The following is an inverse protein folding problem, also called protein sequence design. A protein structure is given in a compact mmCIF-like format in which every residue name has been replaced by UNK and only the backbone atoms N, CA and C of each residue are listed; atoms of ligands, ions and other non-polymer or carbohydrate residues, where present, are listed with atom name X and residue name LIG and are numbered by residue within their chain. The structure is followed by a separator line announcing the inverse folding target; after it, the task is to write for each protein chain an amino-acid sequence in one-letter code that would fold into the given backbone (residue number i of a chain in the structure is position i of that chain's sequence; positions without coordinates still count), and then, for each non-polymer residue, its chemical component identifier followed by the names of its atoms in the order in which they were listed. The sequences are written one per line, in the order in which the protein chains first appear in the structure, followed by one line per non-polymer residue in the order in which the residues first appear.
data_IF_789030614601
#
_entry.id   IF_789030614601
#
_cell.length_a   1.000
_cell.length_b   1.000
_cell.length_c   1.000
_cell.angle_alpha   90.00
_cell.angle_beta   90.00
_cell.angle_gamma   90.00
#
_symmetry.space_group_name_H-M   'P 1'
#
loop_
_entity.id
_entity.type
_entity.pdbx_description
1 polymer ?
#
# COMPACT_ATOMS: atom_id res chain seq x y z
N UNK A 1 4.26 -1.20 -16.52
CA UNK A 1 4.93 -1.59 -17.52
C UNK A 1 4.75 -1.47 -19.38
N UNK A 2 3.65 -1.67 -19.57
CA UNK A 2 3.08 -1.78 -20.88
C UNK A 2 3.42 -0.12 -21.58
N UNK A 3 3.55 0.81 -21.29
CA UNK A 3 4.49 1.92 -22.01
C UNK A 3 5.46 1.89 -22.42
N UNK A 4 6.81 1.31 -20.89
CA UNK A 4 7.96 0.90 -21.39
C UNK A 4 7.62 -0.43 -22.73
N UNK A 5 7.20 -1.46 -22.83
CA UNK A 5 6.92 -2.08 -23.25
C UNK A 5 6.50 -1.82 -24.55
N UNK A 6 5.71 -1.11 -25.03
CA UNK A 6 5.11 -0.16 -26.18
C UNK A 6 6.18 0.45 -26.86
N UNK A 7 7.35 1.23 -26.13
CA UNK A 7 8.30 1.82 -26.22
C UNK A 7 9.83 0.93 -27.09
N UNK A 8 9.74 -0.26 -26.38
CA UNK A 8 10.79 -0.89 -27.19
C UNK A 8 10.40 -2.43 -28.32
N UNK A 9 8.70 -2.27 -28.39
CA UNK A 9 8.48 -3.19 -29.75
C UNK A 9 6.82 -1.88 -30.28
N UNK A 10 7.39 -0.58 -30.77
CA UNK A 10 6.03 0.01 -31.30
C UNK A 10 5.22 -0.47 -32.48
N UNK A 11 5.79 -1.35 -32.94
CA UNK A 11 5.25 -2.44 -34.07
C UNK A 11 4.37 -2.95 -34.09
N UNK A 12 4.42 -3.84 -32.33
CA UNK A 12 3.24 -4.20 -32.05
C UNK A 12 2.21 -4.06 -32.14
N UNK A 13 1.41 -4.68 -32.89
CA UNK A 13 0.20 -4.25 -33.04
C UNK A 13 -0.82 -4.54 -32.18
N UNK A 14 -0.46 -5.00 -30.66
CA UNK A 14 -1.16 -4.67 -29.26
C UNK A 14 -1.12 -3.38 -29.22
N UNK A 15 -0.24 -2.76 -29.38
CA UNK A 15 -0.04 -1.36 -28.92
C UNK A 15 -0.65 -0.25 -29.93
N UNK A 16 -1.16 -0.95 -31.17
CA UNK A 16 -1.77 0.46 -32.00
C UNK A 16 -2.98 1.30 -31.77
N UNK A 17 -3.41 1.08 -30.67
CA UNK A 17 -4.30 2.11 -30.16
C UNK A 17 -3.89 3.07 -29.20
N UNK A 18 -2.47 2.81 -28.74
CA UNK A 18 -1.60 3.97 -27.82
C UNK A 18 0.05 4.47 -28.99
N UNK A 19 -0.01 3.98 -30.08
CA UNK A 19 1.61 3.74 -30.76
C UNK A 19 1.59 5.58 -30.82
N UNK A 20 0.69 6.42 -31.20
CA UNK A 20 1.26 7.42 -31.75
C UNK A 20 1.96 8.30 -29.99
N UNK A 21 1.57 7.58 -28.81
CA UNK A 21 2.06 8.53 -27.71
C UNK A 21 3.22 7.58 -27.47
N UNK A 22 4.25 6.81 -28.78
CA UNK A 22 5.69 6.56 -28.65
C UNK A 22 6.86 7.89 -28.65
N UNK A 23 6.59 9.07 -29.40
CA UNK A 23 6.54 10.20 -29.68
C UNK A 23 7.16 10.64 -28.82
N UNK A 24 6.68 10.72 -27.53
CA UNK A 24 7.18 10.96 -25.91
C UNK A 24 8.56 10.11 -25.66
N UNK A 25 8.86 8.84 -25.65
CA UNK A 25 9.86 8.56 -25.60
C UNK A 25 10.16 8.52 -23.79
N UNK A 26 11.16 8.34 -23.48
CA UNK A 26 11.38 8.87 -21.44
C UNK A 26 11.44 10.23 -21.20
N UNK A 27 11.26 11.55 -22.59
CA UNK A 27 11.47 12.82 -22.05
C UNK A 27 10.08 12.57 -20.93
N UNK A 28 10.35 14.03 -19.85
CA UNK A 28 9.81 14.77 -18.80
C UNK A 28 8.38 15.35 -18.86
N UNK A 29 8.00 15.55 -20.83
CA UNK A 29 6.73 15.55 -20.95
C UNK A 29 6.19 14.84 -20.58
N UNK A 30 6.54 13.15 -21.26
CA UNK A 30 5.60 12.19 -21.11
C UNK A 30 4.75 12.35 -19.40
N UNK A 31 5.36 12.88 -18.40
CA UNK A 31 4.96 12.85 -16.96
C UNK A 31 3.51 13.69 -16.81
N UNK A 32 3.69 14.69 -17.66
CA UNK A 32 2.45 15.71 -17.47
C UNK A 32 1.77 15.95 -18.91
N UNK A 33 1.66 14.72 -19.70
CA UNK A 33 0.49 14.56 -20.46
C UNK A 33 -0.56 14.23 -20.44
N UNK A 34 -1.73 14.84 -20.15
CA UNK A 34 -2.79 14.34 -20.12
C UNK A 34 -3.72 13.35 -20.72
N UNK A 35 -3.32 13.28 -22.23
CA UNK A 35 -3.24 12.51 -23.18
C UNK A 35 -2.45 11.09 -23.26
N UNK A 36 -1.94 11.49 -22.95
CA UNK A 36 -0.66 10.08 -22.67
C UNK A 36 -1.43 9.61 -21.31
N UNK A 37 -1.68 10.27 -20.37
CA UNK A 37 -1.98 9.30 -18.70
C UNK A 37 -3.67 8.67 -19.41
N UNK A 38 -4.66 9.61 -19.66
CA UNK A 38 -5.87 9.32 -20.64
C UNK A 38 -5.91 8.08 -21.14
N UNK A 39 -4.79 7.65 -22.24
CA UNK A 39 -5.31 6.56 -23.25
C UNK A 39 -4.26 5.33 -22.46
N UNK A 40 -3.17 5.75 -22.33
CA UNK A 40 -2.74 4.19 -21.22
C UNK A 40 -3.33 3.65 -20.00
N UNK A 41 -4.34 4.39 -19.25
CA UNK A 41 -5.25 4.16 -18.29
C UNK A 41 -6.20 3.81 -19.41
N UNK A 42 -6.90 3.86 -20.11
CA UNK A 42 -8.10 3.32 -20.90
C UNK A 42 -7.24 1.65 -21.59
N UNK A 43 -5.88 1.62 -22.17
CA UNK A 43 -5.42 0.53 -22.62
C UNK A 43 -5.39 -0.52 -21.75
N UNK A 44 -4.76 -0.01 -20.40
CA UNK A 44 -4.24 -1.00 -19.23
C UNK A 44 -5.38 -1.47 -18.57
N UNK A 45 -6.16 -0.47 -18.85
CA UNK A 45 -7.80 -0.70 -17.34
C UNK A 45 -7.67 -2.26 -17.32
N UNK A 46 -7.80 -3.33 -18.19
CA UNK A 46 -8.05 -4.82 -18.01
C UNK A 46 -6.92 -5.59 -17.44
N UNK A 47 -5.92 -4.80 -17.80
CA UNK A 47 -4.77 -6.04 -16.73
C UNK A 47 -4.86 -5.15 -15.30
N UNK A 48 -4.69 -3.53 -15.30
CA UNK A 48 -4.49 -2.84 -13.86
C UNK A 48 -6.03 -3.82 -13.05
N UNK A 49 -7.00 -4.19 -14.04
CA UNK A 49 -8.14 -4.60 -12.81
C UNK A 49 -7.70 -5.86 -12.22
N UNK A 50 -7.46 -6.90 -13.46
CA UNK A 50 -6.85 -7.85 -12.91
C UNK A 50 -5.44 -8.25 -12.12
N UNK A 51 -4.56 -7.66 -11.89
CA UNK A 51 -2.72 -7.62 -11.78
C UNK A 51 -2.96 -6.53 -10.46
N UNK A 52 -3.49 -5.26 -10.24
CA UNK A 52 -3.21 -4.32 -9.22
C UNK A 52 -4.26 -4.27 -8.50
N UNK A 53 -5.71 -4.14 -8.72
CA UNK A 53 -7.28 -4.21 -7.99
C UNK A 53 -6.88 -4.99 -6.42
N UNK A 54 -6.56 -5.81 -6.52
CA UNK A 54 -6.71 -7.03 -6.02
C UNK A 54 -5.50 -6.94 -4.13
N UNK A 55 -4.55 -6.37 -4.67
CA UNK A 55 -3.58 -5.42 -3.75
C UNK A 55 -3.81 -4.29 -3.09
N UNK A 56 -4.86 -3.54 -3.74
CA UNK A 56 -5.03 -2.23 -3.05
C UNK A 56 -6.35 -1.91 -1.76
N UNK A 57 -6.96 -3.42 -1.43
CA UNK A 57 -7.73 -3.68 -0.52
C UNK A 57 -7.21 -2.48 1.10
N UNK A 58 -5.87 -2.67 1.55
CA UNK A 58 -5.55 -2.30 2.65
C UNK A 58 -5.25 -0.68 2.19
N UNK A 59 -4.48 -0.54 1.50
CA UNK A 59 -4.35 0.84 1.01
C UNK A 59 -5.39 1.68 0.73
N UNK A 60 -6.30 1.77 0.08
CA UNK A 60 -7.65 2.45 0.44
C UNK A 60 -8.61 2.42 1.51
N UNK A 61 -8.35 1.33 2.26
CA UNK A 61 -9.07 1.11 3.71
C UNK A 61 -8.16 1.79 4.72
N UNK A 62 -6.66 2.12 4.82
CA UNK A 62 -6.06 2.32 5.88
C UNK A 62 -5.00 3.56 5.36
N UNK A 63 -4.90 4.19 4.32
CA UNK A 63 -3.99 5.21 3.91
C UNK A 63 -2.88 5.16 3.10
N UNK A 64 -1.67 5.75 3.45
CA UNK A 64 -0.08 5.62 3.16
C UNK A 64 0.27 4.97 4.86
N UNK A 65 0.61 3.85 4.51
CA UNK A 65 1.80 3.30 5.65
C UNK A 65 3.09 3.43 5.66
N UNK A 66 3.61 4.37 4.78
CA UNK A 66 4.93 4.65 4.47
C UNK A 66 5.98 3.19 3.94
N UNK A 67 6.54 2.72 4.65
CA UNK A 67 7.48 1.66 4.22
C UNK A 67 6.83 0.53 4.29
N UNK A 68 5.55 0.39 4.48
CA UNK A 68 4.62 -0.95 5.11
C UNK A 68 4.00 -1.01 4.06
N UNK A 69 3.59 0.36 3.12
CA UNK A 69 2.70 0.29 1.47
C UNK A 69 2.69 -0.47 1.41
N UNK A 70 3.68 -0.71 0.26
CA UNK A 70 4.05 -1.89 -0.40
C UNK A 70 3.61 -3.64 -0.06
N UNK A 71 4.43 -3.46 1.30
CA UNK A 71 4.03 -5.29 1.73
C UNK A 71 2.46 -5.51 1.95
N UNK A 72 1.69 -3.97 2.48
CA UNK A 72 0.22 -3.93 2.86
C UNK A 72 -0.31 -4.54 1.30
N UNK A 73 -0.22 -4.27 0.55
CA UNK A 73 -0.34 -4.53 -0.95
C UNK A 73 -0.33 -6.15 -1.52
N UNK A 74 0.99 -6.22 -0.95
CA UNK A 74 1.04 -7.50 -1.20
C UNK A 74 0.00 -8.62 -0.48
N UNK A 75 0.72 -8.47 1.22
CA UNK A 75 -0.37 -8.89 2.19
C UNK A 75 -2.01 -8.77 1.65
N UNK A 76 -2.72 -7.59 1.10
CA UNK A 76 -3.87 -7.83 0.24
C UNK A 76 -4.20 -8.25 -0.53
N UNK A 77 -3.32 -8.76 -1.40
CA UNK A 77 -3.67 -9.55 -2.69
C UNK A 77 -2.87 -11.52 -2.42
N UNK A 78 -2.33 -11.79 -1.29
CA UNK A 78 -2.54 -13.07 -0.41
C UNK A 78 -3.78 -13.40 0.66
N UNK A 79 -4.38 -12.22 0.97
CA UNK A 79 -5.53 -12.44 1.73
C UNK A 79 -6.36 -12.94 0.98
N UNK A 80 -6.54 -12.30 0.04
CA UNK A 80 -7.94 -12.60 -1.03
C UNK A 80 -8.04 -13.62 -2.34
N UNK A 81 -6.64 -13.47 -2.62
CA UNK A 81 -5.96 -13.99 -4.12
C UNK A 81 -6.23 -16.00 -3.81
N UNK A 82 -6.82 -16.94 -4.51
CA UNK A 82 -7.14 -18.32 -4.36
C UNK A 82 -5.77 -19.14 -4.78
N UNK A 83 -5.38 -20.28 -4.53
CA UNK A 83 -4.41 -20.87 -5.36
C UNK A 83 -4.17 -20.96 -6.52
N UNK A 84 -5.29 -20.96 -6.99
CA UNK A 84 -5.76 -21.14 -8.54
C UNK A 84 -5.32 -19.77 -9.48
N UNK A 85 -5.52 -18.71 -8.71
CA UNK A 85 -5.21 -17.37 -9.59
C UNK A 85 -3.58 -17.13 -9.25
N UNK A 86 -2.91 -17.13 -8.07
CA UNK A 86 -1.94 -16.95 -7.34
C UNK A 86 -0.64 -17.99 -7.88
N UNK A 87 -0.85 -19.34 -7.76
CA UNK A 87 0.44 -20.39 -7.66
C UNK A 87 1.28 -20.66 -8.81
N UNK A 88 2.23 -20.99 -8.71
CA UNK A 88 3.32 -21.00 -9.88
C UNK A 88 3.42 -19.29 -10.54
N UNK A 89 2.42 -18.22 -10.19
CA UNK A 89 2.44 -17.02 -10.93
C UNK A 89 3.78 -16.20 -10.37
N UNK A 90 4.68 -15.18 -11.05
CA UNK A 90 5.12 -14.07 -10.55
C UNK A 90 4.59 -12.76 -9.91
N UNK A 91 4.97 -12.39 -8.77
CA UNK A 91 4.32 -10.82 -8.07
C UNK A 91 5.64 -10.40 -9.05
N UNK A 92 5.31 -8.65 -9.70
CA UNK A 92 6.25 -7.72 -9.41
C UNK A 92 5.87 -6.82 -8.19
N UNK A 93 6.79 -6.20 -7.29
CA UNK A 93 7.05 -5.12 -6.78
C UNK A 93 7.89 -4.05 -7.27
N UNK A 94 7.58 -3.17 -6.54
CA UNK A 94 7.76 -1.48 -7.21
C UNK A 94 8.40 -0.62 -5.53
N UNK A 95 8.75 -0.60 -5.27
CA UNK A 95 8.86 0.10 -4.13
C UNK A 95 9.71 1.30 -3.93
N UNK A 96 9.71 2.67 -3.32
CA UNK A 96 9.92 3.64 -3.83
C UNK A 96 10.00 4.56 -2.39
N UNK A 97 11.08 5.29 -2.28
CA UNK A 97 11.25 6.24 -1.26
C UNK A 97 11.28 7.59 -1.87
N UNK A 98 11.14 8.64 -1.35
CA UNK A 98 11.25 9.61 -1.70
C UNK A 98 13.34 10.47 -1.46
N UNK A 99 13.52 11.29 -1.70
CA UNK A 99 15.44 11.31 -1.81
C UNK A 99 16.32 11.08 -2.93
N UNK A 100 15.67 10.17 -4.12
CA UNK A 100 14.99 8.97 -4.37
C UNK A 100 15.85 7.90 -4.58
N UNK A 101 15.30 6.33 -3.56
CA UNK A 101 15.38 5.23 -3.83
C UNK A 101 14.64 4.53 -3.93
N UNK A 102 14.66 3.64 -5.50
CA UNK A 102 13.78 2.94 -6.40
C UNK A 102 14.04 1.55 -6.06
N UNK A 103 13.32 0.44 -6.06
CA UNK A 103 13.64 -0.77 -6.17
C UNK A 103 12.09 -1.47 -6.96
N UNK A 104 12.83 -2.22 -8.11
CA UNK A 104 11.66 -2.99 -8.51
C UNK A 104 12.35 -4.46 -8.35
N UNK A 105 11.80 -5.26 -8.32
CA UNK A 105 11.65 -7.03 -7.95
C UNK A 105 10.83 -7.65 -7.95
N UNK A 106 10.89 -9.21 -8.05
CA UNK A 106 10.02 -10.13 -8.14
C UNK A 106 9.91 -10.97 -7.15
N UNK A 107 8.46 -11.77 -6.93
CA UNK A 107 8.38 -12.82 -6.19
C UNK A 107 7.67 -14.09 -6.93
N UNK A 108 8.08 -15.43 -6.50
CA UNK A 108 7.27 -16.34 -7.60
C UNK A 108 6.75 -17.40 -6.35
N UNK A 109 5.65 -17.27 -6.76
CA UNK A 109 4.68 -18.01 -5.85
C UNK A 109 5.08 -19.78 -5.98
N UNK A 110 5.60 -20.33 -4.70
CA UNK A 110 5.57 -21.95 -5.52
C UNK A 110 5.29 -22.55 -5.04
N UNK A 111 3.90 -22.44 -4.16
CA UNK A 111 3.20 -23.25 -3.44
C UNK A 111 1.87 -22.27 -2.51
N UNK A 112 0.58 -23.25 -2.35
CA UNK A 112 -0.27 -22.53 -1.90
C UNK A 112 0.01 -21.47 -1.03
N UNK A 113 -1.03 -20.59 -0.72
CA UNK A 113 -1.10 -19.15 0.34
C UNK A 113 -2.24 -19.47 1.02
N UNK A 114 -2.56 -20.62 1.36
CA UNK A 114 -3.73 -20.62 2.48
C UNK A 114 -3.81 -20.11 3.42
N UNK A 115 -2.52 -20.18 4.61
CA UNK A 115 -2.04 -20.29 5.70
C UNK A 115 -1.48 -18.65 5.64
N UNK A 116 -1.31 -17.81 4.58
CA UNK A 116 -1.47 -16.54 4.45
C UNK A 116 -3.15 -15.89 4.41
N UNK A 117 -3.89 -16.18 4.13
CA UNK A 117 -5.13 -15.97 3.94
C UNK A 117 -5.93 -15.96 4.99
N UNK A 118 -5.42 -17.55 5.74
CA UNK A 118 -5.98 -17.81 7.09
C UNK A 118 -5.68 -16.67 8.36
N UNK A 119 -4.28 -16.26 8.21
CA UNK A 119 -3.86 -15.47 9.46
C UNK A 119 -3.89 -13.99 9.27
N UNK A 120 -3.77 -13.57 7.67
CA UNK A 120 -4.05 -12.04 7.59
C UNK A 120 -5.24 -11.56 7.90
N UNK A 121 -6.52 -12.40 7.26
CA UNK A 121 -7.95 -12.22 7.69
C UNK A 121 -8.50 -10.66 7.34
N UNK A 122 -7.74 -9.97 6.48
CA UNK A 122 -7.69 -8.15 6.06
C UNK A 122 -9.10 -7.93 5.95
N UNK A 123 -9.59 -8.12 5.17
CA UNK A 123 -11.18 -7.75 5.18
C UNK A 123 -11.85 -7.72 6.58
N UNK A 124 -11.54 -9.06 7.42
CA UNK A 124 -12.19 -9.22 8.39
C UNK A 124 -11.95 -8.22 9.90
N UNK A 125 -10.26 -7.95 9.75
CA UNK A 125 -9.96 -6.79 10.65
C UNK A 125 -10.06 -5.40 10.29
N UNK A 126 -10.12 -5.16 8.90
CA UNK A 126 -10.65 -4.14 8.22
C UNK A 126 -11.72 -3.35 8.76
N UNK A 127 -13.02 -4.11 9.14
CA UNK A 127 -14.76 -4.82 8.93
C UNK A 127 -14.61 -4.40 10.37
N UNK A 128 -13.75 -4.67 11.43
CA UNK A 128 -14.19 -4.67 12.62
C UNK A 128 -13.61 -3.21 13.69
N UNK A 129 -12.82 -1.80 12.86
CA UNK A 129 -12.48 -0.94 13.28
C UNK A 129 -13.57 -0.15 13.68
N UNK A 130 -13.38 0.50 14.67
CA UNK A 130 -14.53 1.48 14.94
C UNK A 130 -14.11 2.77 14.10
N UNK A 131 -15.12 3.32 13.46
CA UNK A 131 -15.52 4.89 12.80
C UNK A 131 -15.34 5.89 13.59
N UNK A 132 -14.81 6.90 13.98
CA UNK A 132 -14.60 7.96 14.68
C UNK A 132 -15.06 9.10 13.79
N UNK A 133 -15.57 10.20 14.17
CA UNK A 133 -15.82 11.74 13.45
C UNK A 133 -14.78 12.04 13.18
N UNK A 134 -14.51 13.02 12.18
CA UNK A 134 -13.70 14.02 11.69
C UNK A 134 -13.48 14.91 12.57
N UNK A 135 -14.11 15.60 13.56
CA UNK A 135 -13.81 16.30 14.68
C UNK A 135 -12.80 15.73 15.72
N UNK A 136 -13.27 14.87 16.03
CA UNK A 136 -12.72 13.95 16.99
C UNK A 136 -11.75 13.50 16.32
N UNK A 137 -11.07 12.71 14.69
CA UNK A 137 -9.74 12.73 14.64
C UNK A 137 -9.04 13.78 14.90
N UNK A 138 -9.25 14.78 14.26
CA UNK A 138 -8.84 16.41 14.61
C UNK A 138 -8.15 16.87 15.94
N UNK A 139 -8.95 16.56 16.74
CA UNK A 139 -8.22 16.06 18.32
C UNK A 139 -7.44 15.62 18.30
N UNK A 140 -7.51 13.94 17.89
CA UNK A 140 -6.38 13.46 18.29
C UNK A 140 -4.99 13.68 17.51
N UNK A 141 -5.15 14.32 16.19
CA UNK A 141 -3.57 14.62 15.78
C UNK A 141 -3.31 15.87 16.17
N UNK A 142 -4.69 17.02 16.72
CA UNK A 142 -3.84 17.90 17.56
C UNK A 142 -2.96 17.33 19.23
N UNK A 143 -3.65 16.51 19.52
CA UNK A 143 -2.71 15.64 20.86
C UNK A 143 -1.56 15.11 20.16
N UNK A 144 -1.46 14.29 19.28
CA UNK A 144 -0.07 13.83 18.66
C UNK A 144 1.24 14.99 18.46
N UNK A 145 0.43 16.44 18.03
CA UNK A 145 1.15 16.97 17.63
C UNK A 145 1.95 17.90 18.87
N UNK A 146 1.09 18.07 20.21
CA UNK A 146 0.94 18.62 21.67
C UNK A 146 2.37 17.60 22.20
N UNK A 147 1.71 16.40 22.19
CA UNK A 147 2.75 15.29 22.60
C UNK A 147 4.11 14.86 21.92
N UNK A 148 4.49 14.81 20.61
CA UNK A 148 5.26 14.37 20.10
C UNK A 148 6.88 14.49 20.72
N UNK A 149 7.21 15.75 21.44
CA UNK A 149 8.35 15.95 21.53
C UNK A 149 8.44 15.58 23.39
N UNK A 150 7.48 15.21 24.22
CA UNK A 150 7.12 15.36 25.27
C UNK A 150 7.59 14.42 25.89
N UNK A 151 8.97 14.67 27.23
CA UNK A 151 9.49 13.61 28.17
C UNK A 151 8.61 13.83 29.28
N UNK A 152 8.83 12.45 30.65
CA UNK A 152 8.21 13.00 31.51
C UNK A 152 6.33 12.89 31.47
N UNK A 153 5.69 12.27 30.70
CA UNK A 153 4.48 12.08 30.36
C UNK A 153 3.77 10.43 29.98
N UNK A 154 2.59 10.81 30.47
CA UNK A 154 1.92 9.52 30.66
C UNK A 154 1.11 9.30 29.23
N UNK A 155 0.77 8.30 28.38
CA UNK A 155 -0.23 8.66 27.35
C UNK A 155 -1.94 8.37 27.93
N UNK A 156 -2.71 8.86 27.13
CA UNK A 156 -3.95 9.46 28.27
C UNK A 156 -5.17 8.55 27.06
N UNK A 157 -4.69 7.87 25.60
CA UNK A 157 -5.49 7.19 25.13
C UNK A 157 -6.87 5.91 26.06
N UNK A 158 -7.57 5.56 25.23
CA UNK A 158 -8.55 5.34 25.73
C UNK A 158 -7.79 3.20 25.20
N UNK A 159 -7.34 2.15 26.50
CA UNK A 159 -6.97 1.47 26.29
C UNK A 159 -7.79 0.22 25.65
N UNK A 160 -9.27 0.40 26.71
CA UNK A 160 -10.53 -0.70 25.93
C UNK A 160 -10.49 -0.51 24.56
N UNK A 161 -10.30 0.23 23.69
CA UNK A 161 -10.21 0.31 22.21
C UNK A 161 -9.55 -0.52 21.38
N UNK A 162 -8.50 -0.99 22.22
CA UNK A 162 -7.44 -1.65 21.41
C UNK A 162 -7.54 -3.77 21.76
N UNK A 163 -7.06 -3.48 20.38
CA UNK A 163 -7.80 -5.20 20.26
C UNK A 163 -7.06 -5.62 21.09
N UNK A 164 -7.01 -6.91 21.64
CA UNK A 164 -6.39 -8.17 23.01
C UNK A 164 -4.85 -8.37 21.91
N UNK A 165 -3.99 -8.26 23.25
CA UNK A 165 -2.38 -8.54 22.72
C UNK A 165 -2.06 -7.32 22.07
N UNK A 166 -2.29 -6.40 21.61
CA UNK A 166 -2.02 -4.70 21.51
C UNK A 166 -1.07 -4.29 22.33
N UNK A 167 0.49 -4.32 21.93
CA UNK A 167 1.19 -3.53 22.45
C UNK A 167 0.92 -1.91 22.55
N UNK A 168 1.25 -1.26 23.91
CA UNK A 168 0.84 -0.23 23.91
C UNK A 168 2.07 0.65 24.49
N UNK A 169 2.06 2.01 24.49
CA UNK A 169 3.32 3.35 25.39
C UNK A 169 2.19 3.32 26.79
N UNK A 170 3.11 3.14 27.94
CA UNK A 170 2.59 3.69 29.33
C UNK A 170 2.80 4.45 29.69
N UNK A 171 4.55 5.59 29.27
CA UNK A 171 5.70 5.77 30.06
C UNK A 171 6.20 6.18 29.28
N UNK A 172 7.05 7.86 28.96
CA UNK A 172 8.22 8.40 28.44
C UNK A 172 8.26 9.32 29.60
N UNK A 173 9.87 8.89 30.39
CA UNK A 173 10.19 9.04 31.66
C UNK A 173 11.27 10.41 31.02
N UNK A 174 11.96 10.92 31.85
CA UNK A 174 12.40 12.14 32.07
C UNK A 174 13.95 12.27 31.13
N UNK A 175 14.32 10.83 31.10
CA UNK A 175 15.36 10.33 29.97
C UNK A 175 14.95 10.05 28.72
N UNK A 176 13.55 10.37 28.41
CA UNK A 176 12.90 9.84 27.19
C UNK A 176 13.05 8.35 27.03
N UNK A 177 13.64 7.47 28.01
CA UNK A 177 13.01 5.84 28.26
C UNK A 177 11.68 5.62 27.72
N UNK A 178 11.07 4.99 26.92
CA UNK A 178 9.64 4.09 26.91
C UNK A 178 9.67 3.04 27.39
N UNK A 179 8.45 2.87 28.16
CA UNK A 179 7.70 2.00 28.79
C UNK A 179 6.72 1.56 28.13
N UNK A 180 6.55 -0.44 27.59
CA UNK A 180 5.03 -0.73 27.14
C UNK A 180 4.30 -1.90 28.49
N UNK A 181 3.41 -2.17 28.19
CA UNK A 181 2.39 -2.94 28.07
C UNK A 181 1.96 -3.50 26.61
N UNK A 182 0.88 -4.56 27.25
CA UNK A 182 0.29 -5.15 26.29
C UNK A 182 -1.35 -5.43 26.73
N UNK A 183 -2.32 -5.16 25.83
CA UNK A 183 -4.06 -5.17 26.23
C UNK A 183 -4.45 -6.44 26.52
#
# INVERSE_FOLDING_TARGET
MAYNDMLQDPENELYAPVKEYAKFGHSEESYYDKGLERAMMQFTKGEYQKKVIPSLYAATNVGNMYTASVWACLSSLLSSASDEEIVNKRIGLYSYGSGSAATFFSLKVVASTEKFRETLQIHTRLSNRTKVTPEHFAELLKLREETALLKDYNPVGDISTLAKGTYYLTRIDEKFRRTYARA
#
